data_IF_012077118719
#
_entry.id   IF_012077118719
#
_cell.length_a   1.000
_cell.length_b   1.000
_cell.length_c   1.000
_cell.angle_alpha   90.00
_cell.angle_beta   90.00
_cell.angle_gamma   90.00
#
_symmetry.space_group_name_H-M   'P 1'
#
loop_
_entity.id
_entity.type
_entity.pdbx_description
1 polymer ?
#
# COMPACT_ATOMS: atom_id res chain seq x y z
N UNK A 1 20.42 -21.34 22.41
CA UNK A 1 19.39 -21.13 22.10
C UNK A 1 18.90 -20.10 21.08
N UNK A 2 17.89 -20.48 19.95
CA UNK A 2 17.70 -19.69 18.66
C UNK A 2 17.46 -18.51 18.71
N UNK A 3 18.22 -17.79 17.81
CA UNK A 3 18.13 -16.05 17.49
C UNK A 3 16.92 -15.87 17.01
N UNK A 4 16.60 -14.95 17.41
CA UNK A 4 14.87 -14.11 16.71
C UNK A 4 14.75 -14.87 15.29
N UNK A 5 15.95 -14.18 14.68
CA UNK A 5 16.55 -14.36 13.25
C UNK A 5 15.59 -15.58 12.53
N UNK A 6 16.70 -17.16 13.55
CA UNK A 6 16.75 -18.27 13.00
C UNK A 6 15.04 -18.66 13.11
N UNK A 7 14.45 -18.18 14.57
CA UNK A 7 13.33 -18.89 14.81
C UNK A 7 12.25 -18.35 13.63
N UNK A 8 12.07 -16.97 12.89
CA UNK A 8 11.42 -16.28 11.91
C UNK A 8 11.90 -16.70 10.43
N UNK A 9 12.92 -17.10 10.72
CA UNK A 9 13.34 -17.83 9.14
C UNK A 9 12.64 -19.22 9.22
N UNK A 10 12.52 -20.36 10.34
CA UNK A 10 12.50 -21.71 10.50
C UNK A 10 10.87 -21.33 10.49
N UNK A 11 10.17 -20.24 11.27
CA UNK A 11 8.37 -20.29 11.25
C UNK A 11 8.23 -20.06 9.64
N UNK A 12 8.52 -18.82 8.67
CA UNK A 12 8.37 -18.33 7.07
C UNK A 12 8.34 -19.67 6.33
N UNK A 13 9.53 -20.04 6.51
CA UNK A 13 9.34 -21.57 6.34
C UNK A 13 8.52 -23.02 6.00
N UNK A 14 8.41 -23.17 7.44
CA UNK A 14 7.09 -23.85 7.49
C UNK A 14 5.42 -23.39 7.61
N UNK A 15 5.16 -22.06 7.33
CA UNK A 15 4.04 -21.65 6.59
C UNK A 15 4.25 -21.93 5.61
N UNK A 16 5.30 -21.88 4.26
CA UNK A 16 4.99 -21.87 3.09
C UNK A 16 5.14 -23.78 2.82
N UNK A 17 5.07 -24.53 3.42
CA UNK A 17 5.18 -26.28 3.36
C UNK A 17 6.92 -26.54 3.03
N UNK A 18 7.63 -26.15 2.69
CA UNK A 18 8.66 -25.96 2.05
C UNK A 18 10.03 -26.88 2.68
N UNK A 19 10.55 -27.80 2.84
CA UNK A 19 11.84 -28.56 2.93
C UNK A 19 13.17 -27.18 2.80
N UNK A 20 13.85 -27.73 3.75
CA UNK A 20 14.99 -26.83 4.14
C UNK A 20 16.01 -26.80 2.52
N UNK A 21 15.93 -27.74 2.16
CA UNK A 21 16.29 -28.42 0.40
C UNK A 21 16.13 -27.40 -0.50
N UNK A 22 14.36 -27.04 -0.82
CA UNK A 22 14.05 -26.23 -1.77
C UNK A 22 14.45 -25.21 -1.29
N UNK A 23 14.26 -24.44 0.31
CA UNK A 23 14.77 -23.12 0.24
C UNK A 23 15.72 -22.73 0.30
N UNK A 24 16.97 -24.05 0.10
CA UNK A 24 18.48 -23.60 0.41
C UNK A 24 18.85 -23.05 -1.55
N UNK A 25 17.92 -23.97 -2.34
CA UNK A 25 18.16 -24.24 -3.22
C UNK A 25 17.58 -22.72 -4.13
N UNK A 26 16.47 -22.77 -3.09
CA UNK A 26 15.86 -20.86 -3.85
C UNK A 26 16.92 -19.76 -3.44
N UNK A 27 17.43 -19.90 -2.14
CA UNK A 27 18.35 -19.09 -1.95
C UNK A 27 19.94 -19.10 -2.06
N UNK A 28 20.21 -20.07 -2.97
CA UNK A 28 21.28 -19.87 -3.12
C UNK A 28 22.44 -20.40 -2.40
N UNK A 29 22.13 -20.89 -1.48
CA UNK A 29 23.02 -21.47 -0.28
C UNK A 29 22.86 -23.33 -0.15
N UNK A 30 23.78 -24.01 0.88
CA UNK A 30 23.70 -25.35 1.46
C UNK A 30 22.45 -25.58 1.94
N UNK A 31 22.06 -26.69 1.89
CA UNK A 31 21.07 -26.63 3.15
C UNK A 31 21.45 -26.99 4.61
N UNK A 32 23.02 -27.27 4.49
CA UNK A 32 23.29 -27.05 5.87
C UNK A 32 23.93 -25.72 6.36
N UNK A 33 23.89 -24.74 5.77
CA UNK A 33 24.06 -23.75 5.92
C UNK A 33 22.69 -22.96 6.04
N UNK A 34 21.21 -23.16 5.23
CA UNK A 34 20.35 -22.68 5.85
C UNK A 34 19.66 -23.33 7.22
N UNK A 35 19.93 -24.29 7.77
CA UNK A 35 20.02 -25.35 8.89
C UNK A 35 20.94 -24.31 10.28
N UNK A 36 22.00 -23.72 9.57
CA UNK A 36 22.58 -23.42 10.98
C UNK A 36 22.25 -21.98 11.21
N UNK A 37 21.58 -21.14 9.96
CA UNK A 37 20.87 -19.69 10.13
C UNK A 37 19.34 -19.89 11.26
N UNK A 38 18.81 -20.88 10.37
CA UNK A 38 17.45 -21.71 11.49
C UNK A 38 17.38 -21.66 12.86
N UNK A 39 19.29 -22.24 13.11
CA UNK A 39 19.62 -22.44 14.34
C UNK A 39 20.07 -21.71 15.11
N UNK A 40 19.91 -20.58 14.78
CA UNK A 40 20.83 -19.46 14.81
C UNK A 40 22.06 -20.09 15.53
N UNK A 41 22.94 -21.03 14.51
CA UNK A 41 24.49 -21.09 14.85
C UNK A 41 25.51 -20.69 14.20
N UNK A 42 24.97 -19.98 13.28
CA UNK A 42 25.94 -18.80 12.09
C UNK A 42 24.78 -17.96 11.76
N UNK A 43 25.97 -16.73 11.70
CA UNK A 43 24.80 -15.27 11.37
C UNK A 43 25.06 -15.11 10.12
N UNK A 44 23.96 -14.85 9.20
CA UNK A 44 24.11 -14.44 8.22
C UNK A 44 24.53 -13.14 7.50
N UNK A 45 25.25 -13.29 5.86
CA UNK A 45 25.76 -11.87 5.55
C UNK A 45 24.17 -11.22 4.79
N UNK A 46 24.38 -10.18 4.17
CA UNK A 46 23.51 -9.32 3.69
C UNK A 46 22.90 -9.68 2.73
N UNK A 47 24.17 -10.21 1.98
CA UNK A 47 22.98 -10.55 0.44
C UNK A 47 22.11 -11.77 0.90
N UNK A 48 22.60 -12.70 1.99
CA UNK A 48 21.42 -14.00 2.55
C UNK A 48 20.06 -13.13 2.98
N UNK A 49 20.40 -12.02 3.73
CA UNK A 49 18.72 -11.59 4.35
C UNK A 49 18.18 -10.65 3.20
N UNK A 50 18.66 -9.65 2.15
CA UNK A 50 18.15 -9.38 1.22
C UNK A 50 17.57 -10.66 0.37
N UNK A 51 18.22 -11.72 -0.31
CA UNK A 51 17.18 -13.02 -0.69
C UNK A 51 15.89 -13.53 0.10
N UNK A 52 16.64 -13.70 1.34
CA UNK A 52 15.52 -14.25 2.31
C UNK A 52 14.31 -13.35 2.30
N UNK A 53 14.37 -11.77 2.78
CA UNK A 53 13.58 -11.25 2.26
C UNK A 53 12.38 -10.63 1.26
N UNK A 54 13.12 -10.98 -0.32
CA UNK A 54 12.57 -10.84 -1.33
C UNK A 54 12.08 -12.49 -1.42
N UNK A 55 12.08 -13.67 -1.44
CA UNK A 55 11.88 -14.38 -1.08
C UNK A 55 10.91 -14.96 -0.48
N UNK A 56 11.06 -14.70 0.70
CA UNK A 56 9.28 -14.70 1.99
C UNK A 56 7.93 -13.69 2.10
N UNK A 57 8.56 -12.32 0.91
CA UNK A 57 8.28 -11.65 0.43
C UNK A 57 8.00 -10.99 2.14
N UNK A 58 8.69 -10.32 2.93
CA UNK A 58 9.17 -10.03 4.14
C UNK A 58 10.02 -9.03 4.26
N UNK A 59 10.09 -7.94 5.35
CA UNK A 59 11.33 -6.73 5.51
C UNK A 59 12.18 -7.27 5.95
N UNK A 60 13.13 -6.66 5.83
CA UNK A 60 14.59 -6.98 6.83
C UNK A 60 14.42 -7.16 8.52
N UNK A 61 13.70 -6.09 8.65
CA UNK A 61 13.07 -5.28 9.86
C UNK A 61 12.26 -6.78 10.32
N UNK A 62 11.50 -6.72 9.79
CA UNK A 62 10.45 -8.47 10.39
C UNK A 62 11.55 -9.65 10.88
N UNK A 63 12.55 -9.90 8.93
CA UNK A 63 13.89 -11.03 9.36
C UNK A 63 14.74 -11.11 10.50
N UNK A 64 14.82 -9.65 11.07
CA UNK A 64 15.76 -9.07 12.08
C UNK A 64 15.21 -9.00 13.55
N UNK A 65 13.98 -9.40 13.82
CA UNK A 65 13.19 -8.87 14.83
C UNK A 65 13.05 -7.49 15.52
N UNK A 66 12.99 -6.51 14.46
CA UNK A 66 12.96 -5.35 15.12
C UNK A 66 11.27 -4.76 14.53
N UNK A 67 10.79 -5.67 13.96
CA UNK A 67 9.31 -5.34 13.92
C UNK A 67 8.63 -6.37 14.03
N UNK A 68 6.99 -6.30 14.79
CA UNK A 68 6.17 -7.53 14.47
C UNK A 68 5.44 -7.77 12.58
N UNK A 69 5.90 -6.33 11.88
CA UNK A 69 4.76 -6.72 10.82
C UNK A 69 5.93 -6.98 9.93
N UNK A 70 5.38 -7.77 9.31
CA UNK A 70 6.17 -8.47 7.70
C UNK A 70 6.39 -7.74 6.64
N UNK A 71 5.42 -7.21 6.44
CA UNK A 71 5.79 -6.21 5.02
C UNK A 71 5.90 -4.68 5.51
N UNK A 72 6.34 -4.16 6.86
CA UNK A 72 6.35 -2.66 7.17
C UNK A 72 5.28 -2.04 6.95
N UNK A 73 4.74 -2.29 7.52
CA UNK A 73 2.98 -1.74 6.89
C UNK A 73 2.74 -0.74 8.14
N UNK A 74 4.09 -0.20 8.82
CA UNK A 74 3.87 1.17 9.52
C UNK A 74 4.58 1.94 9.03
N UNK A 75 5.57 1.86 7.81
CA UNK A 75 5.99 3.12 6.71
C UNK A 75 4.82 3.04 5.78
N UNK A 76 3.58 2.40 5.90
CA UNK A 76 2.54 3.01 4.89
C UNK A 76 1.79 4.22 5.62
N UNK A 77 1.88 4.06 7.38
CA UNK A 77 1.00 5.21 8.20
C UNK A 77 2.13 6.40 8.28
N UNK A 78 3.74 6.34 8.25
CA UNK A 78 4.67 7.23 7.93
C UNK A 78 4.23 8.20 6.91
N UNK A 79 3.39 9.80 7.82
CA UNK A 79 3.76 10.75 6.76
C UNK A 79 4.62 11.71 6.21
N UNK A 80 6.04 11.23 6.20
CA UNK A 80 7.20 11.48 5.91
C UNK A 80 7.43 11.10 4.50
N UNK A 81 8.22 12.41 3.70
CA UNK A 81 7.65 11.74 2.31
C UNK A 81 9.87 11.25 2.22
N UNK A 82 9.79 10.49 1.20
CA UNK A 82 10.69 9.57 1.12
C UNK A 82 11.32 10.52 -0.26
N UNK A 83 13.04 10.19 -0.20
CA UNK A 83 13.55 10.40 -1.67
C UNK A 83 13.03 9.96 -3.09
N UNK A 84 12.59 8.12 -2.85
CA UNK A 84 11.93 7.78 -3.63
C UNK A 84 10.24 7.94 -4.19
N UNK A 85 10.03 9.03 -4.18
CA UNK A 85 8.67 9.35 -4.10
C UNK A 85 8.38 10.42 -5.69
N UNK A 86 9.78 10.84 -5.64
CA UNK A 86 10.52 11.65 -7.29
C UNK A 86 9.36 9.93 -8.37
N UNK A 87 8.96 8.95 -8.20
CA UNK A 87 8.90 8.19 -8.54
C UNK A 87 6.98 7.99 -8.56
N UNK A 88 6.26 7.51 -9.32
CA UNK A 88 4.65 7.07 -8.92
C UNK A 88 4.67 5.88 -8.50
N UNK A 89 5.30 5.45 -7.41
CA UNK A 89 5.21 4.20 -7.06
C UNK A 89 3.50 3.77 -6.60
N UNK A 90 3.00 2.74 -5.75
CA UNK A 90 2.50 2.59 -4.99
C UNK A 90 2.00 3.14 -3.67
N UNK A 91 3.20 3.08 -3.05
CA UNK A 91 3.50 3.64 -2.03
C UNK A 91 3.28 5.38 -1.88
N UNK A 92 3.89 5.78 -2.89
CA UNK A 92 3.69 7.47 -2.53
C UNK A 92 2.27 7.33 -3.43
N UNK A 93 1.22 6.39 -3.50
CA UNK A 93 -0.20 7.19 -3.73
C UNK A 93 -0.56 7.16 -2.63
N UNK A 94 -0.72 5.39 -1.53
CA UNK A 94 -0.85 5.67 0.04
C UNK A 94 -0.15 7.03 0.87
N UNK A 95 1.24 7.14 0.71
CA UNK A 95 1.23 8.62 1.30
C UNK A 95 0.55 9.71 0.94
N UNK A 96 0.75 9.77 -0.53
CA UNK A 96 -0.54 11.18 -0.84
C UNK A 96 -1.93 11.13 0.15
N UNK A 97 -2.67 10.01 -0.21
CA UNK A 97 -3.47 9.90 0.08
C UNK A 97 -3.35 10.39 2.09
N UNK A 98 -2.82 9.38 3.01
CA UNK A 98 -2.76 9.81 4.23
C UNK A 98 -2.54 11.47 4.51
N UNK A 99 -1.31 11.89 4.09
CA UNK A 99 -1.10 13.46 3.84
C UNK A 99 -2.41 13.92 3.57
N UNK A 100 -3.33 14.11 2.71
CA UNK A 100 -4.29 14.65 2.82
C UNK A 100 -5.37 14.54 3.44
N UNK A 101 -5.51 12.89 4.26
CA UNK A 101 -6.42 12.65 5.38
C UNK A 101 -6.01 13.17 6.32
N UNK A 102 -4.20 13.39 6.82
CA UNK A 102 -4.04 14.16 8.11
C UNK A 102 -4.48 16.40 8.01
N UNK A 103 -4.19 16.54 6.66
CA UNK A 103 -4.59 18.20 6.51
C UNK A 103 -5.93 18.38 6.52
N UNK A 104 -6.98 17.47 6.22
CA UNK A 104 -8.31 17.17 6.32
C UNK A 104 -8.77 16.99 7.55
N UNK A 105 -8.00 16.52 8.46
CA UNK A 105 -8.48 16.33 9.84
C UNK A 105 -7.96 17.16 10.72
N UNK A 106 -6.46 17.68 10.12
CA UNK A 106 -6.50 18.98 11.37
C UNK A 106 -7.08 20.19 10.99
N UNK A 107 -8.27 20.74 9.66
CA UNK A 107 -8.89 21.31 9.48
C UNK A 107 -10.59 21.32 9.77
N UNK A 108 -10.69 20.03 10.92
CA UNK A 108 -11.66 19.73 11.58
C UNK A 108 -12.79 19.56 10.56
N UNK A 109 -13.86 18.73 10.99
CA UNK A 109 -15.46 18.37 11.02
C UNK A 109 -15.59 17.19 10.18
N UNK A 110 -16.67 17.32 9.40
CA UNK A 110 -17.21 16.24 8.51
C UNK A 110 -16.35 15.78 7.06
N UNK A 111 -15.37 16.34 6.97
CA UNK A 111 -14.38 16.68 5.92
C UNK A 111 -13.27 15.22 5.89
N UNK A 112 -13.01 15.11 6.99
CA UNK A 112 -12.00 13.66 7.50
C UNK A 112 -12.77 12.80 6.74
N UNK A 113 -14.52 12.26 7.17
CA UNK A 113 -15.09 11.00 7.00
C UNK A 113 -14.96 11.00 5.38
N UNK A 114 -15.07 12.58 4.90
CA UNK A 114 -15.39 12.41 2.98
C UNK A 114 -14.33 11.90 2.59
N UNK A 115 -13.02 11.88 3.08
CA UNK A 115 -11.72 11.42 2.55
C UNK A 115 -12.20 9.89 2.63
N UNK A 116 -12.25 9.23 3.50
CA UNK A 116 -12.64 7.96 3.46
C UNK A 116 -13.79 7.17 3.07
N UNK A 117 -14.72 7.43 2.95
CA UNK A 117 -15.37 7.17 1.76
C UNK A 117 -15.64 7.86 0.05
N UNK A 118 -14.27 8.39 0.08
CA UNK A 118 -13.60 8.75 -1.00
C UNK A 118 -13.06 7.61 -1.62
N UNK A 119 -12.18 6.66 -0.63
CA UNK A 119 -11.65 5.46 -1.14
C UNK A 119 -12.19 4.16 -1.16
N UNK A 120 -13.17 4.18 -0.08
CA UNK A 120 -14.15 3.18 -0.16
C UNK A 120 -14.95 3.49 -1.27
N UNK A 121 -15.45 4.31 -2.29
CA UNK A 121 -16.47 4.23 -3.01
C UNK A 121 -15.59 4.09 -4.47
N UNK A 122 -14.67 4.12 -4.70
CA UNK A 122 -13.30 4.33 -5.61
C UNK A 122 -12.98 2.73 -5.70
N UNK A 123 -12.99 2.20 -4.18
CA UNK A 123 -12.98 0.94 -4.15
C UNK A 123 -14.01 -0.27 -4.60
N UNK A 124 -15.19 0.41 -4.37
CA UNK A 124 -16.37 -0.25 -5.08
C UNK A 124 -16.80 -0.32 -6.20
N UNK A 125 -16.19 0.53 -7.32
CA UNK A 125 -16.31 1.29 -8.61
C UNK A 125 -15.53 0.43 -9.29
N UNK A 126 -14.18 -0.08 -8.32
CA UNK A 126 -13.40 -1.08 -8.92
C UNK A 126 -13.73 -2.68 -9.16
N UNK A 127 -14.28 -2.70 -7.81
CA UNK A 127 -15.25 -4.15 -7.77
C UNK A 127 -15.91 -4.31 -8.03
N UNK A 128 -17.00 -3.11 -8.77
CA UNK A 128 -17.69 -3.42 -9.77
C UNK A 128 -17.80 -3.46 -11.31
N UNK A 129 -16.75 -3.31 -11.61
CA UNK A 129 -15.70 -3.10 -12.93
C UNK A 129 -15.09 -4.62 -13.00
N UNK A 130 -14.69 -4.94 -11.73
CA UNK A 130 -14.52 -6.56 -11.81
C UNK A 130 -15.35 -7.24 -11.69
N UNK A 131 -16.66 -7.18 -11.05
CA UNK A 131 -18.24 -7.66 -11.64
C UNK A 131 -18.18 -8.24 -13.04
N UNK A 132 -18.17 -6.74 -13.41
CA UNK A 132 -18.67 -6.90 -15.23
C UNK A 132 -17.72 -7.48 -15.90
N UNK A 133 -16.68 -7.79 -15.40
CA UNK A 133 -15.37 -8.74 -16.42
C UNK A 133 -15.46 -9.74 -15.72
N UNK A 134 -16.64 -10.34 -14.82
CA UNK A 134 -16.44 -11.84 -14.29
C UNK A 134 -15.45 -12.40 -13.35
N UNK A 135 -14.70 -11.22 -12.99
CA UNK A 135 -13.79 -11.62 -12.05
C UNK A 135 -13.79 -11.73 -10.88
N UNK A 136 -15.14 -11.17 -9.67
CA UNK A 136 -15.81 -11.42 -8.95
C UNK A 136 -17.02 -11.88 -8.60
N UNK A 137 -17.65 -12.43 -7.93
CA UNK A 137 -19.22 -13.35 -8.33
C UNK A 137 -20.38 -12.08 -8.22
N UNK A 138 -21.45 -11.90 -9.08
CA UNK A 138 -22.46 -10.80 -8.86
C UNK A 138 -23.00 -10.76 -7.64
N UNK A 139 -23.65 -12.05 -6.78
CA UNK A 139 -24.33 -12.28 -5.76
C UNK A 139 -23.92 -11.30 -4.72
N UNK A 140 -22.49 -10.77 -4.50
CA UNK A 140 -22.15 -10.42 -3.15
C UNK A 140 -22.23 -8.68 -3.62
N UNK A 141 -23.03 -8.38 -4.11
CA UNK A 141 -23.33 -7.28 -5.13
C UNK A 141 -24.90 -6.86 -5.05
N UNK A 142 -25.82 -6.07 -3.90
CA UNK A 142 -26.95 -5.58 -4.34
C UNK A 142 -27.75 -4.70 -4.79
N UNK A 143 -26.98 -3.90 -5.65
CA UNK A 143 -27.47 -2.67 -6.55
C UNK A 143 -26.59 -3.72 -7.64
N UNK A 144 -28.06 -3.36 -8.65
CA UNK A 144 -28.09 -3.52 -10.07
C UNK A 144 -26.49 -3.00 -11.12
N UNK A 145 -26.53 -4.07 -11.92
CA UNK A 145 -25.08 -3.60 -12.97
C UNK A 145 -25.32 -2.41 -13.72
N UNK A 146 -26.64 -1.69 -14.22
CA UNK A 146 -27.21 -0.64 -14.67
C UNK A 146 -26.90 0.33 -13.95
N UNK A 147 -27.28 0.09 -12.78
CA UNK A 147 -26.72 1.46 -12.01
C UNK A 147 -25.54 2.14 -12.15
N UNK A 148 -24.60 1.66 -12.70
CA UNK A 148 -23.03 1.75 -12.89
C UNK A 148 -22.67 3.58 -12.99
N UNK A 149 -23.78 3.96 -13.89
CA UNK A 149 -23.25 5.79 -14.03
C UNK A 149 -23.88 6.38 -13.46
N UNK A 150 -24.81 6.33 -12.48
CA UNK A 150 -26.09 6.89 -11.77
C UNK A 150 -25.33 6.44 -10.10
N UNK A 151 -24.34 5.67 -10.01
CA UNK A 151 -23.37 5.33 -8.87
C UNK A 151 -22.22 6.33 -8.77
N UNK A 152 -21.57 6.49 -9.85
CA UNK A 152 -20.35 7.64 -10.74
C UNK A 152 -20.83 9.02 -10.50
N UNK A 153 -22.05 9.17 -11.06
CA UNK A 153 -22.86 10.86 -10.74
C UNK A 153 -23.16 10.56 -9.15
N UNK A 154 -23.57 9.76 -8.35
CA UNK A 154 -24.12 10.54 -7.12
C UNK A 154 -22.44 10.24 -6.30
N UNK A 155 -21.84 9.64 -6.19
CA UNK A 155 -20.03 9.63 -5.47
C UNK A 155 -19.61 11.15 -6.12
N UNK A 156 -19.52 11.43 -7.30
CA UNK A 156 -19.55 12.88 -7.96
C UNK A 156 -19.99 14.19 -7.09
N UNK A 157 -21.42 13.69 -7.14
CA UNK A 157 -21.97 14.74 -6.03
C UNK A 157 -21.78 15.00 -4.82
N UNK A 158 -21.96 13.54 -4.30
CA UNK A 158 -21.18 13.62 -2.91
C UNK A 158 -20.32 14.23 -2.19
N UNK A 159 -18.89 14.48 -2.90
CA UNK A 159 -17.76 14.52 -2.79
C UNK A 159 -18.05 16.36 -3.26
N UNK A 160 -18.44 16.51 -4.26
CA UNK A 160 -18.78 18.29 -4.53
C UNK A 160 -19.54 19.27 -3.47
N UNK A 161 -20.50 18.09 -3.02
CA UNK A 161 -20.99 18.90 -1.65
C UNK A 161 -19.88 19.10 -0.33
N UNK A 162 -19.18 17.67 -0.03
CA UNK A 162 -18.33 17.83 1.15
C UNK A 162 -17.18 18.59 0.84
N UNK A 163 -16.42 19.14 -0.19
CA UNK A 163 -15.67 19.73 -0.43
C UNK A 163 -15.45 20.95 -0.32
N UNK A 164 -17.23 21.71 -0.67
CA UNK A 164 -17.47 23.14 -0.77
C UNK A 164 -16.40 24.27 0.01
N UNK A 165 -16.24 25.27 -0.78
CA UNK A 165 -15.30 26.43 -0.28
C UNK A 165 -15.51 27.26 0.78
N UNK A 166 -16.42 27.23 1.49
CA UNK A 166 -17.28 28.50 2.00
C UNK A 166 -16.45 28.09 3.66
N UNK A 167 -16.71 26.76 3.93
CA UNK A 167 -16.19 26.79 4.99
C UNK A 167 -14.30 26.38 5.40
N UNK A 168 -13.78 27.14 4.36
CA UNK A 168 -12.09 26.90 4.42
C UNK A 168 -11.44 28.42 4.82
N UNK A 169 -12.37 29.01 5.86
CA UNK A 169 -12.10 30.48 5.92
C UNK A 169 -10.67 30.87 6.68
N UNK A 170 -9.85 31.36 6.38
CA UNK A 170 -8.89 32.87 6.55
C UNK A 170 -7.87 32.38 7.56
N UNK A 171 -6.94 31.16 7.75
CA UNK A 171 -5.70 31.21 8.25
C UNK A 171 -5.27 30.31 6.63
N UNK A 172 -4.55 30.92 5.36
CA UNK A 172 -3.74 30.84 4.75
C UNK A 172 -2.62 30.33 5.35
N UNK A 173 -2.16 29.30 5.95
CA UNK A 173 -1.08 28.78 5.77
C UNK A 173 -0.52 27.84 4.55
N UNK A 174 0.57 29.03 4.14
CA UNK A 174 0.94 27.87 2.81
C UNK A 174 1.26 26.76 2.96
N UNK A 175 -0.01 25.90 2.35
CA UNK A 175 0.51 24.47 1.81
C UNK A 175 2.03 23.92 1.74
N UNK A 176 2.52 23.55 2.46
CA UNK A 176 3.91 23.10 2.62
C UNK A 176 4.34 22.43 1.20
N UNK A 177 5.39 22.23 0.63
CA UNK A 177 5.70 21.88 -0.53
C UNK A 177 5.40 20.68 -0.10
N UNK A 178 4.38 19.70 -1.12
CA UNK A 178 4.63 18.32 -0.40
C UNK A 178 4.58 17.69 -2.17
N UNK A 179 6.44 16.81 -2.06
CA UNK A 179 6.63 16.08 -2.96
C UNK A 179 5.55 15.29 -3.46
N UNK A 180 4.77 14.18 -2.61
CA UNK A 180 4.34 12.84 -3.38
C UNK A 180 3.24 13.47 -3.60
N UNK A 181 2.24 14.76 -3.55
CA UNK A 181 1.31 15.30 -3.96
C UNK A 181 1.55 16.00 -5.92
N UNK A 182 3.26 16.88 -5.70
CA UNK A 182 3.40 17.13 -6.86
C UNK A 182 3.66 15.68 -8.23
N UNK A 183 4.59 14.79 -7.64
CA UNK A 183 4.35 13.54 -7.95
C UNK A 183 3.33 12.86 -8.48
N UNK A 184 2.28 12.92 -7.91
CA UNK A 184 0.94 11.94 -8.09
C UNK A 184 0.14 12.97 -9.41
N UNK A 185 0.02 14.49 -8.95
CA UNK A 185 -0.54 15.25 -9.79
C UNK A 185 -0.17 15.40 -11.06
N UNK A 186 1.54 15.39 -11.58
CA UNK A 186 2.08 15.65 -12.83
C UNK A 186 2.13 14.31 -13.31
N UNK A 187 2.17 13.05 -12.75
CA UNK A 187 1.61 10.96 -13.59
C UNK A 187 0.30 11.08 -14.08
N UNK A 188 -0.78 12.04 -13.39
CA UNK A 188 -2.25 11.55 -13.46
C UNK A 188 -2.77 12.35 -14.75
N UNK A 189 -2.26 14.23 -14.23
CA UNK A 189 -2.41 14.55 -15.58
C UNK A 189 -1.78 14.22 -16.91
N UNK A 190 -0.30 13.89 -16.96
CA UNK A 190 0.11 13.12 -18.20
C UNK A 190 -0.55 12.32 -18.73
N UNK A 191 -1.08 11.08 -18.21
CA UNK A 191 -2.24 10.22 -18.11
C UNK A 191 -3.39 10.45 -19.03
N UNK A 192 -4.04 11.32 -17.56
CA UNK A 192 -5.12 12.10 -18.70
C UNK A 192 -5.21 12.88 -20.13
N UNK A 193 -4.54 13.65 -19.80
CA UNK A 193 -3.96 14.42 -21.21
C UNK A 193 -3.83 13.53 -22.51
N UNK A 194 -3.32 12.19 -22.11
CA UNK A 194 -3.33 11.40 -22.72
C UNK A 194 -4.48 10.61 -23.53
N UNK A 195 -4.96 10.40 -22.57
CA UNK A 195 -6.65 9.69 -22.95
C UNK A 195 -7.40 11.00 -23.57
N UNK A 196 -7.82 12.06 -23.03
CA UNK A 196 -8.40 13.26 -23.84
C UNK A 196 -7.88 13.17 -25.28
N UNK A 197 -6.93 13.02 -25.49
CA UNK A 197 -6.23 13.58 -26.84
C UNK A 197 -6.20 12.53 -28.10
N UNK A 198 -6.92 11.24 -27.06
CA UNK A 198 -7.65 10.11 -28.06
C UNK A 198 -9.35 9.95 -28.38
N UNK A 199 -9.77 10.93 -27.52
CA UNK A 199 -11.06 11.16 -27.84
C UNK A 199 -11.47 12.32 -29.20
#
# INVERSE_FOLDING_TARGET
MSSEFGSRLTSLRRERGVSQKEVAEALGVSQALLSHYEKGIRECGLDFIRKASNYYDVTADYLLGLSENRRGLSDLFESSELPSDEDMKMQTIYRAIIKLGEIMTAKGGKKAESVKWYLAFSAYHLLSKAREAGTVPDDWFSLSEDAGPNISNAMANYFSDSFKKEELSEESESVPDILVFKTLISNCEKQIKSILSEI
#
